data_IF_818108691710
#
_entry.id   IF_818108691710
#
_cell.length_a   1.000
_cell.length_b   1.000
_cell.length_c   1.000
_cell.angle_alpha   90.00
_cell.angle_beta   90.00
_cell.angle_gamma   90.00
#
_symmetry.space_group_name_H-M   'P 1'
#
loop_
_entity.id
_entity.type
_entity.pdbx_description
1 polymer ?
#
# COMPACT_ATOMS: atom_id res chain seq x y z
N UNK A 1 8.58 -7.38 18.62
CA UNK A 1 7.79 -6.46 19.01
C UNK A 1 6.35 -6.23 18.51
N UNK A 2 5.45 -6.32 19.48
CA UNK A 2 4.13 -6.48 19.46
C UNK A 2 4.02 -5.33 17.88
N UNK A 3 3.32 -6.16 17.01
CA UNK A 3 2.48 -5.57 15.84
C UNK A 3 1.70 -4.52 16.38
N UNK A 4 1.30 -3.17 16.20
CA UNK A 4 0.31 -2.16 16.47
C UNK A 4 -0.53 -2.54 15.44
N UNK A 5 -2.03 -2.77 15.46
CA UNK A 5 -2.69 -3.14 14.55
C UNK A 5 -4.02 -1.69 15.04
N UNK A 6 -3.70 -0.70 14.10
CA UNK A 6 -5.26 0.00 13.98
C UNK A 6 -6.01 -0.64 13.85
N UNK A 7 -7.39 -0.23 14.44
CA UNK A 7 -8.73 -0.50 13.40
C UNK A 7 -9.23 0.44 13.14
N UNK A 8 -9.65 1.01 11.71
CA UNK A 8 -10.37 2.29 11.44
C UNK A 8 -11.51 1.74 10.96
N UNK A 9 -12.68 2.35 11.42
CA UNK A 9 -14.29 2.23 11.27
C UNK A 9 -13.91 3.09 10.17
N UNK A 10 -14.70 2.94 8.39
CA UNK A 10 -14.75 3.68 7.45
C UNK A 10 -15.77 4.98 7.54
N UNK A 11 -14.78 6.33 7.69
CA UNK A 11 -15.22 7.21 8.13
C UNK A 11 -16.72 7.75 7.94
N UNK A 12 -17.38 7.87 8.71
CA UNK A 12 -18.88 8.68 8.26
C UNK A 12 -19.33 9.82 8.02
N UNK A 13 -18.02 10.94 7.50
CA UNK A 13 -18.18 11.77 7.70
C UNK A 13 -18.16 12.17 6.21
N UNK A 14 -19.17 13.33 6.35
CA UNK A 14 -18.86 14.30 4.66
C UNK A 14 -20.33 14.69 3.72
N UNK A 15 -21.03 13.28 3.86
CA UNK A 15 -22.27 13.22 3.25
C UNK A 15 -23.31 12.02 3.93
N UNK A 16 -24.57 12.39 4.07
CA UNK A 16 -25.65 11.84 4.47
C UNK A 16 -25.38 10.22 3.99
N UNK A 17 -24.65 9.33 4.82
CA UNK A 17 -24.36 8.10 4.46
C UNK A 17 -25.59 7.12 3.99
N UNK A 18 -24.97 6.09 3.33
CA UNK A 18 -26.31 5.14 2.68
C UNK A 18 -26.42 4.18 3.97
N UNK A 19 -25.69 3.99 5.24
CA UNK A 19 -25.94 3.62 6.24
C UNK A 19 -26.85 4.65 7.39
N UNK A 20 -26.93 5.74 7.42
CA UNK A 20 -27.76 6.76 7.75
C UNK A 20 -29.10 6.54 7.67
N UNK A 21 -28.99 6.77 5.90
CA UNK A 21 -30.49 6.90 5.32
C UNK A 21 -31.42 5.57 5.40
N UNK A 22 -30.48 4.15 5.26
CA UNK A 22 -31.03 3.01 5.56
C UNK A 22 -31.52 3.00 7.09
N UNK A 23 -30.56 3.32 8.16
CA UNK A 23 -31.15 3.33 9.72
C UNK A 23 -32.44 4.42 9.55
N UNK A 24 -32.63 5.48 9.24
CA UNK A 24 -33.60 6.04 9.17
C UNK A 24 -35.33 5.47 8.75
N UNK A 25 -34.82 4.83 7.36
CA UNK A 25 -35.88 3.93 6.94
C UNK A 25 -36.12 2.70 7.93
N UNK A 26 -35.42 2.31 8.06
CA UNK A 26 -35.72 0.74 8.83
C UNK A 26 -35.68 1.29 10.46
N UNK A 27 -35.76 2.13 11.34
CA UNK A 27 -35.67 2.52 12.63
C UNK A 27 -34.31 1.88 13.26
N UNK A 28 -33.09 1.42 12.79
CA UNK A 28 -31.84 0.58 13.41
C UNK A 28 -31.86 1.52 14.67
N UNK A 29 -31.71 0.68 15.99
CA UNK A 29 -31.09 1.59 17.14
C UNK A 29 -29.29 1.44 16.91
N UNK A 30 -28.84 0.81 16.34
CA UNK A 30 -27.93 0.79 16.41
C UNK A 30 -26.85 1.22 15.06
N UNK A 31 -25.94 2.21 14.36
CA UNK A 31 -25.24 1.27 13.05
C UNK A 31 -23.90 1.34 13.59
N UNK A 32 -23.49 -0.06 12.72
CA UNK A 32 -22.33 -0.37 12.95
C UNK A 32 -21.38 -0.20 11.63
N UNK A 33 -20.50 0.42 11.22
CA UNK A 33 -19.98 0.54 10.17
C UNK A 33 -18.68 -0.72 9.74
N UNK A 34 -18.45 -1.10 8.82
CA UNK A 34 -17.49 -1.89 8.09
C UNK A 34 -16.21 -1.31 8.88
N UNK A 35 -15.17 -1.81 9.28
CA UNK A 35 -13.75 -1.58 9.87
C UNK A 35 -12.77 -1.70 8.85
N UNK A 36 -11.97 -1.01 8.63
CA UNK A 36 -10.55 -1.59 7.65
C UNK A 36 -9.06 -1.38 9.10
N UNK A 37 -8.24 -2.77 8.79
CA UNK A 37 -7.28 -2.96 9.44
C UNK A 37 -6.00 -2.18 9.00
N UNK A 38 -5.26 -1.81 9.91
CA UNK A 38 -4.02 -0.93 9.51
C UNK A 38 -3.06 -1.89 10.41
N UNK A 39 -1.91 -2.34 9.61
CA UNK A 39 -0.74 -2.72 10.41
C UNK A 39 0.38 -1.60 9.75
N UNK A 40 1.23 -1.35 11.22
CA UNK A 40 2.68 -0.54 11.01
C UNK A 40 3.35 -1.42 10.73
N UNK A 41 4.01 -1.11 9.11
CA UNK A 41 5.38 -1.91 9.45
C UNK A 41 6.73 -1.07 9.03
N UNK A 42 7.41 -1.30 10.24
CA UNK A 42 8.63 -0.73 10.36
C UNK A 42 9.45 0.01 8.87
N UNK A 43 9.77 1.20 8.81
CA UNK A 43 10.14 1.25 7.33
C UNK A 43 11.44 0.12 6.78
N UNK A 44 11.44 -0.44 5.44
CA UNK A 44 12.32 -0.77 5.43
C UNK A 44 13.90 -0.19 4.71
N UNK A 45 14.56 -0.73 5.32
CA UNK A 45 15.97 -0.75 4.64
C UNK A 45 16.93 -1.05 3.76
N UNK A 46 17.25 -1.21 2.77
CA UNK A 46 18.68 -1.43 1.53
C UNK A 46 18.94 -3.00 2.53
N UNK A 47 18.48 -3.98 1.08
CA UNK A 47 19.11 -5.51 1.87
C UNK A 47 17.83 -6.08 2.64
N UNK A 48 16.81 -5.78 2.77
CA UNK A 48 16.05 -6.80 3.57
C UNK A 48 15.91 -7.59 3.04
N UNK A 49 16.02 -8.35 1.55
CA UNK A 49 16.15 -9.45 0.57
C UNK A 49 17.11 -10.20 1.29
N UNK A 50 18.18 -10.01 1.54
CA UNK A 50 19.99 -10.68 1.85
C UNK A 50 19.60 -11.36 3.07
N UNK A 51 18.41 -10.84 3.69
CA UNK A 51 18.36 -12.15 4.90
C UNK A 51 19.15 -11.64 6.52
N UNK A 52 19.16 -10.66 6.33
CA UNK A 52 19.97 -9.97 7.46
C UNK A 52 18.59 -9.45 8.81
N UNK A 53 18.31 -10.54 9.07
CA UNK A 53 17.14 -10.56 10.56
C UNK A 53 16.34 -9.49 10.51
N UNK A 54 16.26 -8.52 10.53
CA UNK A 54 15.17 -6.70 10.36
C UNK A 54 14.10 -7.05 9.22
N UNK A 55 14.60 -7.35 7.49
CA UNK A 55 13.69 -7.42 6.65
C UNK A 55 13.12 -8.74 6.72
N UNK A 56 13.47 -10.10 7.08
CA UNK A 56 12.79 -10.89 7.17
C UNK A 56 11.37 -10.85 7.92
N UNK A 57 11.51 -9.99 8.79
CA UNK A 57 10.54 -10.15 9.61
C UNK A 57 9.36 -8.81 8.99
N UNK A 58 10.06 -7.68 8.51
CA UNK A 58 9.12 -6.78 7.56
C UNK A 58 8.23 -7.69 6.61
N UNK A 59 9.11 -8.71 5.42
CA UNK A 59 8.36 -9.26 4.47
C UNK A 59 7.35 -10.32 4.98
N UNK A 60 7.38 -11.03 6.54
CA UNK A 60 6.79 -11.51 6.77
C UNK A 60 4.98 -11.01 7.15
N UNK A 61 5.27 -9.42 7.43
CA UNK A 61 3.65 -8.86 8.32
C UNK A 61 3.30 -8.43 6.68
N UNK A 62 3.88 -8.41 6.02
CA UNK A 62 3.41 -7.80 4.29
C UNK A 62 2.61 -8.86 3.34
N UNK A 63 3.22 -10.08 4.34
CA UNK A 63 2.42 -11.36 3.21
C UNK A 63 1.64 -11.56 4.07
N UNK A 64 1.12 -11.32 5.24
CA UNK A 64 -0.12 -11.23 6.19
C UNK A 64 -1.28 -10.32 6.06
N UNK A 65 -0.92 -9.01 5.03
CA UNK A 65 -1.78 -8.27 4.66
C UNK A 65 -1.95 -8.76 3.26
N UNK A 66 -3.31 -7.79 3.29
CA UNK A 66 -3.90 -8.25 1.72
C UNK A 66 -3.79 -7.31 0.90
N UNK A 67 -3.19 -5.91 1.21
CA UNK A 67 -3.00 -4.80 0.92
C UNK A 67 -1.63 -4.19 0.81
N UNK A 68 -0.86 -3.34 0.06
CA UNK A 68 -0.04 -2.50 0.60
C UNK A 68 0.02 -0.88 0.54
N UNK A 69 0.04 -0.28 1.61
CA UNK A 69 -0.48 1.03 1.51
C UNK A 69 1.46 1.37 1.90
N UNK A 70 1.86 2.47 1.13
CA UNK A 70 3.09 3.02 0.70
C UNK A 70 3.05 4.69 0.86
N UNK A 71 3.56 4.41 2.16
CA UNK A 71 3.47 6.37 2.72
C UNK A 71 4.91 6.92 1.71
N UNK A 72 4.50 7.54 0.89
CA UNK A 72 5.83 8.57 0.72
C UNK A 72 6.23 9.74 0.97
N UNK A 73 7.04 10.22 1.72
CA UNK A 73 7.19 11.58 1.78
C UNK A 73 7.88 12.48 0.66
N UNK A 74 6.82 13.58 0.79
CA UNK A 74 7.02 14.43 -0.82
C UNK A 74 7.84 16.21 0.38
N UNK A 75 7.24 15.94 1.45
CA UNK A 75 7.28 17.40 2.12
C UNK A 75 8.85 17.41 2.77
N UNK A 76 9.28 18.73 2.11
CA UNK A 76 11.16 19.03 3.06
C UNK A 76 11.02 19.56 4.21
N UNK A 77 11.33 18.80 5.10
CA UNK A 77 11.18 18.94 6.81
C UNK A 77 13.08 18.82 7.05
N UNK A 78 13.55 19.96 7.66
CA UNK A 78 15.12 19.65 7.87
C UNK A 78 14.82 19.15 9.31
N UNK A 79 13.31 18.52 9.87
CA UNK A 79 13.96 17.85 10.97
C UNK A 79 13.80 15.91 10.97
N UNK A 80 13.72 15.90 9.72
CA UNK A 80 13.70 14.56 9.51
C UNK A 80 14.83 13.85 8.57
N UNK A 81 15.76 13.33 9.31
CA UNK A 81 17.28 12.53 8.48
C UNK A 81 17.04 11.55 7.40
N UNK A 82 17.19 12.09 6.16
CA UNK A 82 16.49 11.22 4.99
C UNK A 82 17.95 10.76 4.86
N UNK A 83 17.85 8.96 4.99
CA UNK A 83 19.30 8.46 4.50
C UNK A 83 20.44 8.62 3.39
N UNK A 84 19.81 9.57 2.49
CA UNK A 84 20.64 9.80 1.10
C UNK A 84 20.86 11.86 1.00
N UNK A 85 20.11 12.14 2.06
CA UNK A 85 20.55 13.47 2.21
C UNK A 85 19.63 14.25 1.66
N UNK A 86 18.81 13.86 0.83
CA UNK A 86 17.65 14.37 0.07
C UNK A 86 16.45 13.85 -0.18
N UNK A 87 15.29 14.42 0.10
CA UNK A 87 13.61 13.71 -0.57
C UNK A 87 14.03 14.07 -1.82
N UNK A 88 13.50 12.45 -2.40
CA UNK A 88 13.51 11.89 -3.80
C UNK A 88 11.87 10.72 -3.74
N UNK A 89 10.96 10.82 -3.84
CA UNK A 89 9.92 9.93 -3.80
C UNK A 89 10.27 9.04 -4.82
N UNK A 90 10.65 9.20 -5.53
CA UNK A 90 10.85 8.03 -7.22
C UNK A 90 11.64 7.31 -6.24
N UNK A 91 13.06 7.35 -5.81
CA UNK A 91 14.06 7.03 -5.55
C UNK A 91 13.65 5.67 -4.11
N UNK A 92 12.48 6.68 -3.52
CA UNK A 92 12.01 5.64 -2.36
C UNK A 92 10.94 4.58 -2.91
N UNK A 93 10.36 5.00 -4.01
CA UNK A 93 9.27 4.18 -4.50
C UNK A 93 10.04 3.07 -4.91
N UNK A 94 11.39 3.05 -5.64
CA UNK A 94 12.30 1.93 -6.47
C UNK A 94 12.65 1.74 -5.29
N UNK A 95 13.26 2.09 -4.40
CA UNK A 95 13.92 0.95 -3.03
C UNK A 95 12.93 -0.03 -2.93
N UNK A 96 11.50 0.17 -2.53
CA UNK A 96 10.99 0.06 -1.80
C UNK A 96 10.49 -1.84 -2.75
N UNK A 97 9.87 -1.59 -4.05
CA UNK A 97 9.61 -2.32 -5.30
C UNK A 97 10.71 -3.31 -5.42
N UNK A 98 11.46 -2.55 -5.66
CA UNK A 98 13.29 -3.72 -5.89
C UNK A 98 12.74 -4.60 -4.76
N UNK A 99 12.84 -4.27 -3.83
CA UNK A 99 13.42 -5.40 -2.53
C UNK A 99 12.14 -6.44 -2.03
N UNK A 100 10.81 -5.69 -2.65
CA UNK A 100 9.53 -6.52 -2.85
C UNK A 100 10.06 -7.83 -3.93
N UNK A 101 10.42 -6.93 -5.24
CA UNK A 101 10.84 -8.21 -6.35
C UNK A 101 11.66 -8.99 -6.30
N UNK A 102 12.96 -8.68 -5.43
CA UNK A 102 13.64 -9.44 -5.32
C UNK A 102 12.95 -10.81 -4.31
N UNK A 103 12.60 -10.25 -3.03
CA UNK A 103 11.56 -11.37 -2.54
C UNK A 103 10.87 -12.34 -3.25
N UNK A 104 9.86 -11.74 -4.33
CA UNK A 104 9.35 -12.67 -5.01
C UNK A 104 10.27 -13.24 -5.75
N UNK A 105 11.09 -13.29 -6.48
CA UNK A 105 11.95 -13.73 -7.60
C UNK A 105 12.82 -14.89 -6.60
N UNK A 106 13.04 -14.65 -5.34
CA UNK A 106 13.53 -15.60 -4.85
C UNK A 106 12.45 -16.55 -4.04
N UNK A 107 11.44 -16.67 -4.06
CA UNK A 107 10.18 -17.29 -4.00
C UNK A 107 9.44 -18.05 -5.28
N UNK A 108 9.42 -17.82 -6.39
CA UNK A 108 9.18 -18.17 -7.40
C UNK A 108 10.61 -19.40 -7.79
N UNK A 109 11.66 -18.86 -7.85
CA UNK A 109 13.15 -19.68 -8.38
C UNK A 109 13.20 -20.69 -7.40
N UNK A 110 12.54 -21.07 -6.33
CA UNK A 110 12.73 -22.01 -5.25
C UNK A 110 11.31 -22.95 -5.66
N UNK A 111 10.04 -22.42 -6.32
CA UNK A 111 9.15 -22.84 -6.61
C UNK A 111 8.92 -23.73 -7.73
N UNK A 112 9.51 -23.28 -8.92
CA UNK A 112 9.80 -23.46 -10.08
C UNK A 112 9.84 -25.05 -9.84
N UNK A 113 11.17 -25.51 -9.46
CA UNK A 113 11.15 -27.17 -9.79
C UNK A 113 10.41 -27.96 -9.04
N UNK A 114 10.01 -27.54 -8.33
CA UNK A 114 8.51 -28.60 -8.10
C UNK A 114 7.39 -28.69 -8.65
N UNK A 115 7.12 -27.25 -9.16
CA UNK A 115 6.30 -26.98 -9.58
C UNK A 115 5.98 -27.86 -11.25
N UNK A 116 7.81 -27.87 -12.15
CA UNK A 116 7.63 -28.43 -13.00
C UNK A 116 7.58 -29.82 -13.11
N UNK A 117 7.61 -30.39 -11.94
CA UNK A 117 7.76 -32.17 -11.90
C UNK A 117 6.34 -32.27 -11.40
N UNK A 118 5.88 -31.76 -10.74
CA UNK A 118 4.13 -31.42 -10.54
C UNK A 118 3.29 -31.79 -12.31
N UNK A 119 3.28 -30.03 -13.01
CA UNK A 119 2.95 -30.08 -14.57
C UNK A 119 3.11 -31.23 -14.97
N UNK A 120 4.19 -32.08 -15.80
CA UNK A 120 4.65 -33.38 -16.20
C UNK A 120 3.33 -34.43 -15.80
N UNK A 121 2.43 -34.08 -14.93
CA UNK A 121 2.00 -35.37 -14.46
C UNK A 121 0.34 -34.33 -14.35
N UNK A 122 -0.14 -33.26 -14.30
CA UNK A 122 -0.84 -32.56 -14.17
C UNK A 122 -1.05 -31.97 -14.99
N UNK A 123 -1.69 -31.32 -16.16
CA UNK A 123 -2.26 -30.38 -17.10
C UNK A 123 -2.47 -29.36 -16.25
N UNK A 124 -3.59 -29.16 -15.12
CA UNK A 124 -3.54 -27.77 -14.27
C UNK A 124 -2.71 -26.95 -14.05
N UNK A 125 -1.44 -28.25 -13.10
CA UNK A 125 -0.28 -27.19 -12.55
C UNK A 125 1.03 -27.27 -14.13
N UNK A 126 0.77 -27.29 -15.06
CA UNK A 126 1.37 -26.87 -16.51
C UNK A 126 1.11 -25.30 -16.54
N UNK A 127 -0.30 -25.31 -16.91
CA UNK A 127 -0.81 -23.88 -16.62
C UNK A 127 -0.56 -22.60 -15.42
N UNK A 128 0.02 -23.20 -14.23
CA UNK A 128 0.35 -22.23 -13.23
C UNK A 128 1.53 -22.46 -13.51
N UNK A 129 2.77 -23.33 -14.34
CA UNK A 129 3.77 -23.38 -14.44
C UNK A 129 4.31 -22.65 -15.29
N UNK A 130 3.32 -22.00 -16.47
CA UNK A 130 3.07 -20.78 -17.04
C UNK A 130 3.01 -19.96 -16.96
N UNK A 131 2.13 -19.30 -16.09
CA UNK A 131 1.50 -17.95 -15.21
C UNK A 131 3.28 -18.10 -14.44
N UNK A 132 3.81 -18.87 -13.71
CA UNK A 132 5.05 -18.70 -12.78
C UNK A 132 6.35 -18.04 -13.62
N UNK A 133 6.09 -18.65 -14.56
CA UNK A 133 7.28 -18.39 -15.55
C UNK A 133 6.72 -17.18 -16.30
N UNK A 134 6.04 -16.62 -16.45
CA UNK A 134 5.62 -15.06 -16.95
C UNK A 134 6.21 -14.11 -15.97
N UNK A 135 5.31 -14.64 -14.66
CA UNK A 135 5.47 -13.77 -13.19
C UNK A 135 6.73 -13.58 -13.18
N UNK A 136 8.06 -14.48 -12.97
CA UNK A 136 9.07 -14.75 -13.13
C UNK A 136 10.15 -13.48 -14.00
N UNK A 137 9.73 -13.40 -15.38
CA UNK A 137 10.38 -12.54 -16.08
C UNK A 137 9.64 -11.12 -15.91
N UNK A 138 8.50 -10.65 -15.38
CA UNK A 138 7.71 -9.74 -15.43
C UNK A 138 8.83 -8.53 -13.85
N UNK A 139 9.14 -9.66 -13.03
CA UNK A 139 9.93 -9.14 -11.74
C UNK A 139 11.62 -9.15 -12.31
N UNK A 140 11.58 -9.99 -13.19
CA UNK A 140 13.30 -9.80 -13.83
C UNK A 140 14.09 -8.33 -14.62
N UNK A 141 12.25 -7.87 -15.18
CA UNK A 141 12.24 -6.57 -15.82
C UNK A 141 12.02 -5.57 -15.07
N UNK A 142 12.36 -5.89 -13.79
CA UNK A 142 12.04 -4.54 -12.75
C UNK A 142 10.23 -4.33 -12.77
N UNK A 143 9.41 -5.32 -12.53
CA UNK A 143 8.02 -4.55 -12.55
C UNK A 143 7.21 -5.48 -12.17
N UNK A 144 6.70 -4.86 -11.31
CA UNK A 144 5.65 -5.36 -10.04
C UNK A 144 3.96 -6.48 -10.41
N UNK A 145 4.20 -7.50 -10.00
CA UNK A 145 3.17 -8.16 -10.76
C UNK A 145 1.63 -7.66 -10.71
N UNK A 146 1.21 -6.39 -9.94
CA UNK A 146 -0.15 -5.93 -9.75
C UNK A 146 -0.07 -5.02 -10.68
N UNK A 147 -1.43 -5.11 -11.30
CA UNK A 147 -1.75 -4.94 -12.99
C UNK A 147 -0.85 -5.57 -14.14
N UNK A 148 -0.42 -6.46 -14.00
CA UNK A 148 0.11 -7.58 -15.10
C UNK A 148 -1.05 -8.30 -16.03
N UNK A 149 -0.43 -8.55 -16.98
CA UNK A 149 -1.47 -9.90 -17.55
C UNK A 149 -1.26 -10.96 -16.84
N UNK A 150 -0.73 -11.48 -15.95
CA UNK A 150 -0.61 -13.21 -15.45
C UNK A 150 -1.83 -13.11 -14.27
N UNK A 151 -2.32 -14.31 -14.45
CA UNK A 151 -3.18 -14.63 -13.78
C UNK A 151 -2.69 -15.11 -12.07
N UNK A 152 -3.02 -13.37 -11.23
CA UNK A 152 -2.59 -13.90 -10.00
C UNK A 152 -2.96 -14.91 -9.25
N UNK A 153 -4.48 -14.75 -9.38
CA UNK A 153 -5.36 -16.37 -9.06
C UNK A 153 -4.69 -17.53 -9.23
N UNK A 154 -3.63 -18.23 -10.14
CA UNK A 154 -3.06 -18.89 -10.13
C UNK A 154 -2.23 -18.95 -8.92
N UNK A 155 -1.18 -18.45 -8.52
CA UNK A 155 -0.20 -17.99 -7.81
C UNK A 155 -0.25 -17.39 -6.53
N UNK A 156 -1.81 -17.40 -5.76
CA UNK A 156 -2.66 -17.16 -4.80
C UNK A 156 -1.01 -18.11 -3.85
N UNK A 157 -0.84 -19.19 -3.83
CA UNK A 157 -0.17 -20.43 -2.72
C UNK A 157 1.15 -19.82 -2.91
N UNK A 158 1.79 -19.31 -3.80
CA UNK A 158 3.12 -18.57 -3.24
C UNK A 158 3.27 -17.64 -2.43
N UNK A 159 2.12 -16.57 -2.38
CA UNK A 159 2.12 -15.59 -1.36
C UNK A 159 3.18 -14.38 -2.10
N UNK A 160 2.93 -14.26 -2.91
CA UNK A 160 3.75 -13.08 -3.71
C UNK A 160 3.40 -11.77 -3.18
N UNK A 161 4.79 -10.57 -3.02
CA UNK A 161 4.35 -9.45 -2.34
C UNK A 161 3.71 -8.64 -3.54
N UNK A 162 4.57 -8.70 -4.83
CA UNK A 162 4.18 -7.70 -5.88
C UNK A 162 3.20 -8.02 -6.27
N UNK A 163 2.51 -9.15 -6.06
CA UNK A 163 0.75 -9.35 -6.41
C UNK A 163 -0.32 -8.52 -5.86
N UNK A 164 0.16 -8.55 -4.52
CA UNK A 164 -0.52 -7.58 -3.70
C UNK A 164 -1.19 -6.01 -3.99
N UNK A 165 -2.52 -5.39 -3.84
CA UNK A 165 -2.63 -4.25 -4.57
C UNK A 165 -1.99 -3.33 -3.82
N UNK A 166 -1.26 -2.00 -4.42
CA UNK A 166 -0.69 -0.97 -3.76
C UNK A 166 -1.57 0.05 -3.82
N UNK A 167 -1.22 0.90 -2.59
CA UNK A 167 -1.68 2.28 -2.08
C UNK A 167 -1.02 3.15 -2.20
N UNK A 168 -0.48 4.19 -3.33
CA UNK A 168 0.17 5.10 -2.66
C UNK A 168 0.08 6.28 -1.98
N UNK A 169 0.64 6.60 -0.89
CA UNK A 169 0.32 7.67 0.20
C UNK A 169 1.42 8.66 -0.65
N UNK A 170 1.10 9.65 -0.56
CA UNK A 170 2.12 10.77 -0.70
C UNK A 170 2.04 12.03 0.18
N UNK A 171 2.54 11.94 1.51
CA UNK A 171 2.53 12.96 2.43
C UNK A 171 3.36 13.81 1.71
N UNK A 172 1.97 15.36 2.18
CA UNK A 172 2.70 16.63 1.34
C UNK A 172 2.04 17.58 2.39
N UNK A 173 2.57 18.55 2.28
CA UNK A 173 2.32 19.60 3.31
C UNK A 173 0.70 20.38 2.75
N UNK A 174 0.29 20.80 3.70
CA UNK A 174 -1.09 21.46 3.42
C UNK A 174 -1.00 22.31 2.39
N UNK A 175 -0.28 23.36 2.09
CA UNK A 175 -0.09 24.08 0.99
C UNK A 175 0.60 23.50 -0.46
N UNK A 176 0.37 22.46 -0.37
CA UNK A 176 1.35 21.47 -1.65
C UNK A 176 -0.03 21.14 -1.81
N UNK A 177 -1.34 20.46 -1.09
CA UNK A 177 -2.34 19.55 -1.31
C UNK A 177 -3.12 20.29 -2.83
N UNK A 178 -3.01 21.41 -2.69
CA UNK A 178 -3.46 22.39 -3.57
C UNK A 178 -2.95 22.67 -5.06
N UNK A 179 -1.76 22.35 -4.98
CA UNK A 179 -0.29 22.27 -6.65
C UNK A 179 -1.12 21.06 -7.07
N UNK A 180 -1.65 21.15 -8.52
CA UNK A 180 -2.09 20.25 -8.88
C UNK A 180 -0.56 19.73 -9.97
N UNK A 181 0.09 21.18 -10.61
CA UNK A 181 1.20 20.53 -11.16
C UNK A 181 2.34 19.15 -10.53
N UNK A 182 2.38 19.71 -8.90
CA UNK A 182 2.88 18.52 -8.05
C UNK A 182 2.59 17.44 -7.73
N UNK A 183 0.98 17.23 -7.99
CA UNK A 183 -0.03 16.57 -8.09
C UNK A 183 0.03 15.01 -9.16
N UNK A 184 0.26 16.10 -10.34
CA UNK A 184 -0.11 15.52 -11.62
C UNK A 184 1.39 14.50 -11.90
N UNK A 185 2.41 15.08 -11.72
CA UNK A 185 4.31 14.99 -11.61
C UNK A 185 4.21 13.36 -10.62
N UNK A 186 3.28 13.84 -9.26
CA UNK A 186 3.87 12.19 -7.99
C UNK A 186 2.15 11.42 -9.05
N UNK A 187 1.71 11.48 -9.33
CA UNK A 187 0.61 10.67 -9.67
C UNK A 187 1.54 9.87 -11.12
N UNK A 188 2.20 10.38 -11.72
CA UNK A 188 2.54 9.60 -12.98
C UNK A 188 3.90 8.60 -12.49
N UNK A 189 4.45 9.16 -11.18
CA UNK A 189 5.44 8.18 -10.60
C UNK A 189 5.12 6.97 -10.40
N UNK A 190 3.38 6.23 -10.44
CA UNK A 190 2.88 5.84 -9.42
C UNK A 190 1.43 4.47 -10.89
N UNK A 191 1.26 5.24 -11.42
CA UNK A 191 0.36 5.27 -12.83
C UNK A 191 0.52 3.78 -13.25
N UNK A 192 -0.22 2.82 -12.99
CA UNK A 192 -1.63 2.96 -12.80
C UNK A 192 -2.21 2.78 -11.99
N UNK A 193 -1.09 2.56 -10.72
CA UNK A 193 -1.58 2.57 -9.29
C UNK A 193 -2.41 4.00 -8.92
N UNK A 194 -3.08 3.68 -7.89
CA UNK A 194 -3.52 5.28 -6.88
C UNK A 194 -3.28 5.80 -6.81
N UNK A 195 -3.22 7.05 -6.46
CA UNK A 195 -2.09 8.43 -6.14
C UNK A 195 -2.83 9.18 -4.90
N UNK A 196 -2.83 8.66 -3.67
CA UNK A 196 -3.44 9.60 -2.41
C UNK A 196 -2.88 10.80 -2.12
N UNK A 197 -3.27 11.97 -1.48
CA UNK A 197 -2.47 12.70 -1.33
C UNK A 197 -3.09 13.66 0.06
N UNK A 198 -2.15 13.24 0.90
CA UNK A 198 -2.47 14.16 2.24
C UNK A 198 -1.77 14.59 3.16
N UNK A 199 -1.82 15.69 4.07
CA UNK A 199 -1.05 16.17 5.22
C UNK A 199 -1.14 15.56 6.26
N UNK A 200 -0.44 14.64 6.46
CA UNK A 200 -0.48 14.33 7.85
C UNK A 200 -0.21 14.76 9.27
N UNK A 201 -0.04 15.97 9.31
CA UNK A 201 0.57 16.47 10.34
C UNK A 201 -1.16 17.03 10.28
N UNK A 202 -1.75 17.78 9.71
CA UNK A 202 -3.17 18.31 9.35
C UNK A 202 -4.16 17.41 9.69
N UNK A 203 -4.15 15.53 9.06
CA UNK A 203 -4.70 14.77 9.33
C UNK A 203 -4.82 14.14 10.99
N UNK A 204 -3.13 14.58 11.82
CA UNK A 204 -3.39 14.17 13.43
C UNK A 204 -3.82 15.24 14.26
N UNK A 205 -3.93 16.57 13.55
CA UNK A 205 -4.29 17.63 14.57
C UNK A 205 -5.92 17.79 14.64
N UNK A 206 -6.27 17.39 13.03
CA UNK A 206 -7.88 17.38 13.22
C UNK A 206 -8.41 16.01 14.26
N UNK A 207 -7.33 14.83 14.33
CA UNK A 207 -8.21 13.55 15.06
C UNK A 207 -7.85 14.04 16.23
N UNK A 208 -7.69 14.75 16.65
CA UNK A 208 -7.70 15.11 18.59
C UNK A 208 -9.11 16.24 18.48
N UNK A 209 -9.51 16.90 17.58
CA UNK A 209 -10.24 17.52 17.53
C UNK A 209 -11.99 17.16 18.03
N UNK A 210 -12.79 17.87 17.87
CA UNK A 210 -14.17 17.92 18.14
C UNK A 210 -14.88 18.20 16.73
N UNK A 211 -15.71 17.86 16.38
CA UNK A 211 -16.62 17.75 15.30
C UNK A 211 -16.88 19.09 14.58
N UNK A 212 -16.98 20.34 15.51
CA UNK A 212 -16.94 21.04 15.55
C UNK A 212 -15.41 21.75 15.06
N UNK A 213 -14.67 22.13 15.92
CA UNK A 213 -13.38 22.48 15.96
C UNK A 213 -12.46 21.89 14.57
N UNK A 214 -13.09 20.44 14.25
CA UNK A 214 -12.23 19.96 13.02
C UNK A 214 -12.93 20.92 11.65
N UNK A 215 -14.07 20.91 11.68
CA UNK A 215 -14.97 21.57 10.74
C UNK A 215 -14.51 23.02 10.39
N UNK A 216 -13.86 23.85 11.61
CA UNK A 216 -13.39 25.13 11.35
C UNK A 216 -12.13 25.07 11.22
N UNK A 217 -11.28 24.15 11.11
CA UNK A 217 -9.92 23.75 10.77
C UNK A 217 -9.52 23.64 9.46
N UNK A 218 -10.88 23.10 8.99
CA UNK A 218 -10.57 22.39 7.76
C UNK A 218 -10.85 23.60 6.62
N UNK A 219 -11.74 24.68 7.08
CA UNK A 219 -12.40 25.83 6.56
C UNK A 219 -11.65 26.57 6.61
N UNK A 220 -10.67 27.10 7.59
CA UNK A 220 -9.38 27.84 7.71
C UNK A 220 -7.98 27.21 6.72
N UNK A 221 -8.05 26.17 6.67
CA UNK A 221 -6.92 25.59 5.53
C UNK A 221 -7.73 25.54 4.01
N UNK A 222 -8.58 25.69 3.85
CA UNK A 222 -9.22 25.60 1.99
C UNK A 222 -9.73 24.04 1.70
N UNK A 223 -9.57 22.97 2.74
CA UNK A 223 -10.20 21.93 2.72
C UNK A 223 -11.70 21.69 2.81
N UNK A 224 -12.46 20.73 2.23
CA UNK A 224 -13.78 20.87 1.96
C UNK A 224 -13.68 19.17 2.06
N UNK A 225 -14.14 18.57 3.29
CA UNK A 225 -14.43 17.45 3.41
C UNK A 225 -15.94 16.94 3.79
#
# INVERSE_FOLDING_TARGET
MSLSIGIVGLPNVGKSTRLDVLAGIFGSEKIIPAAVSFVDIAGIVKGASEGAGLGNKFLANIRESDAICQVIRVFSDGDVVHVDGRVDPASDIETINTELQLADLQTIEKAIPRIEKEARQNKERAIVLDEVKAAEKILADGKLLFGSKVDLTLLKELGLLTAKPFLYVFNVDAAELADKDLRAKLSSLVAPAEAIFLDAKTEAELAELDDAEALELLKSIGLEE
#
